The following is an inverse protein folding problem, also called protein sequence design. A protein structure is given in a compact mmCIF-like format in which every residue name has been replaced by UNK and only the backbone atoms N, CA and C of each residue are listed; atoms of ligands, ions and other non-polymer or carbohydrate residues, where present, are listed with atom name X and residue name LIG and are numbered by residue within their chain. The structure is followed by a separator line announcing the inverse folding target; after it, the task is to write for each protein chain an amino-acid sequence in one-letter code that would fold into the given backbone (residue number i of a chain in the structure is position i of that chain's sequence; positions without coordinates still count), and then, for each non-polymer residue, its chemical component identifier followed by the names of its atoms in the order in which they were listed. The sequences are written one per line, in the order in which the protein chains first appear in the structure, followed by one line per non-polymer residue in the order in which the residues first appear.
data_IF_583637968684
#
_entry.id   IF_583637968684
#
_cell.length_a   1.000
_cell.length_b   1.000
_cell.length_c   1.000
_cell.angle_alpha   90.00
_cell.angle_beta   90.00
_cell.angle_gamma   90.00
#
_symmetry.space_group_name_H-M   'P 1'
#
loop_
_entity.id
_entity.type
_entity.pdbx_description
1 polymer ?
#
# COMPACT_ATOMS: atom_id res chain seq x y z
N UNK A 1 10.90 44.51 28.62
CA UNK A 1 9.46 44.44 27.81
C UNK A 1 10.20 43.98 25.76
N UNK A 2 11.08 44.89 25.67
CA UNK A 2 11.45 44.53 24.23
C UNK A 2 11.97 42.89 24.16
N UNK A 3 13.06 42.71 25.06
CA UNK A 3 13.71 41.60 25.15
C UNK A 3 12.84 39.83 25.27
N UNK A 4 11.74 40.40 26.08
CA UNK A 4 10.81 39.36 26.50
C UNK A 4 9.79 39.11 25.33
N UNK A 5 9.30 40.16 24.43
CA UNK A 5 8.74 39.76 23.61
C UNK A 5 9.27 39.34 21.78
N UNK A 6 10.50 39.48 22.33
CA UNK A 6 11.61 38.56 21.42
C UNK A 6 11.84 37.30 21.72
N UNK A 7 11.53 37.08 22.73
CA UNK A 7 11.72 35.23 23.17
C UNK A 7 10.38 34.87 22.83
N UNK A 8 9.70 35.25 23.23
CA UNK A 8 8.11 35.10 22.79
C UNK A 8 7.83 34.39 21.07
N UNK A 9 8.49 36.10 20.44
CA UNK A 9 8.51 35.26 19.15
C UNK A 9 9.28 34.09 18.61
N UNK A 10 10.40 33.86 19.17
CA UNK A 10 11.43 32.67 19.06
C UNK A 10 10.64 31.58 19.43
N UNK A 11 10.06 31.59 20.62
CA UNK A 11 9.52 30.18 20.80
C UNK A 11 8.21 30.12 20.23
N UNK A 12 7.45 30.87 19.48
CA UNK A 12 6.57 30.42 18.91
C UNK A 12 6.62 30.20 17.15
N UNK A 13 8.08 30.80 16.99
CA UNK A 13 8.33 30.48 15.64
C UNK A 13 9.06 28.68 15.98
N UNK A 14 9.65 28.27 16.86
CA UNK A 14 10.04 27.45 17.46
C UNK A 14 9.07 26.17 17.50
N UNK A 15 7.99 26.26 17.55
CA UNK A 15 6.84 25.48 18.26
C UNK A 15 6.12 25.40 16.88
N UNK A 16 6.02 26.59 15.91
CA UNK A 16 5.49 26.16 14.57
C UNK A 16 6.40 25.41 13.62
N UNK A 17 7.71 25.17 13.76
CA UNK A 17 8.60 24.86 12.88
C UNK A 17 8.73 22.68 13.74
N UNK A 18 8.37 22.91 14.96
CA UNK A 18 9.04 21.64 15.63
C UNK A 18 7.77 20.58 15.06
N UNK A 19 6.42 20.94 14.57
CA UNK A 19 5.65 19.67 13.94
C UNK A 19 5.26 20.15 12.12
N UNK A 20 5.57 19.16 11.24
CA UNK A 20 5.34 18.33 10.43
C UNK A 20 5.93 17.77 9.83
N UNK A 21 6.03 16.52 10.06
CA UNK A 21 6.71 15.51 9.17
C UNK A 21 6.22 15.33 8.14
N UNK A 22 5.32 15.70 7.36
CA UNK A 22 4.66 15.61 6.19
C UNK A 22 5.50 13.99 5.56
N UNK A 23 4.92 12.89 6.18
CA UNK A 23 5.91 11.56 5.55
C UNK A 23 5.37 11.66 3.75
N UNK A 24 5.68 11.92 2.88
CA UNK A 24 4.83 11.31 1.73
C UNK A 24 4.67 9.98 1.91
N UNK A 25 3.07 9.64 2.29
CA UNK A 25 2.57 8.47 2.05
C UNK A 25 2.87 8.23 1.04
N UNK A 26 3.90 7.00 0.75
CA UNK A 26 4.04 5.98 -0.63
C UNK A 26 2.92 5.54 -0.92
N UNK A 27 1.97 6.07 -2.11
CA UNK A 27 0.64 5.34 -2.52
C UNK A 27 0.26 4.11 -2.68
N UNK A 28 -0.38 2.96 -2.15
CA UNK A 28 -0.56 1.60 -1.39
C UNK A 28 -0.98 1.37 -3.20
N UNK A 29 -0.60 0.14 -3.75
CA UNK A 29 -0.16 -0.18 -5.01
C UNK A 29 -0.07 -1.95 -4.97
N UNK A 30 -1.42 -2.02 -6.05
CA UNK A 30 -1.79 -3.59 -6.02
C UNK A 30 -1.03 -3.86 -7.27
N UNK A 31 -0.25 -5.17 -7.55
CA UNK A 31 0.66 -5.49 -8.54
C UNK A 31 0.30 -7.35 -8.69
N UNK A 32 0.23 -8.05 -9.85
CA UNK A 32 0.11 -9.49 -9.65
C UNK A 32 1.88 -9.50 -10.36
N UNK A 33 2.37 -10.81 -9.66
CA UNK A 33 3.97 -10.76 -9.57
C UNK A 33 3.99 -12.32 -10.07
N UNK A 34 4.43 -12.66 -11.17
CA UNK A 34 4.79 -12.31 -12.36
C UNK A 34 3.62 -11.73 -13.14
N UNK A 35 4.17 -10.78 -13.58
CA UNK A 35 2.81 -9.70 -14.52
C UNK A 35 2.18 -10.74 -15.32
N UNK A 36 3.31 -11.94 -15.62
CA UNK A 36 2.79 -12.96 -17.01
C UNK A 36 3.43 -14.01 -16.61
N UNK A 37 2.83 -15.07 -16.75
CA UNK A 37 2.82 -16.77 -16.53
C UNK A 37 2.65 -17.22 -17.53
N UNK A 38 3.56 -17.86 -18.23
CA UNK A 38 2.81 -19.33 -18.77
C UNK A 38 2.36 -20.46 -18.32
N UNK A 39 2.14 -21.29 -18.64
CA UNK A 39 1.71 -22.90 -18.19
C UNK A 39 1.10 -23.83 -19.12
N UNK A 40 1.48 -24.96 -18.55
CA UNK A 40 1.18 -25.81 -19.65
C UNK A 40 -0.31 -26.56 -19.44
N UNK A 41 -0.67 -27.13 -20.92
CA UNK A 41 -2.62 -27.54 -20.65
C UNK A 41 -2.74 -28.52 -19.37
N UNK A 42 -3.48 -28.26 -18.84
CA UNK A 42 -4.11 -29.11 -17.88
C UNK A 42 -3.00 -29.04 -16.35
N UNK A 43 -1.54 -27.82 -16.31
CA UNK A 43 -1.18 -27.51 -15.13
C UNK A 43 -2.01 -26.83 -14.41
N UNK A 44 -1.85 -26.97 -12.96
CA UNK A 44 -2.05 -25.86 -12.15
C UNK A 44 -0.87 -25.03 -11.94
N UNK A 45 -1.37 -23.39 -11.72
CA UNK A 45 -0.48 -21.98 -11.55
C UNK A 45 -1.17 -21.47 -10.36
N UNK A 46 -0.32 -20.98 -9.85
CA UNK A 46 -0.88 -19.38 -9.16
C UNK A 46 -0.67 -18.26 -9.55
N UNK A 47 -1.95 -17.59 -9.30
CA UNK A 47 -1.68 -15.92 -9.73
C UNK A 47 -1.27 -15.18 -8.24
N UNK A 48 -0.61 -14.52 -7.96
CA UNK A 48 -0.10 -14.33 -7.02
C UNK A 48 -0.25 -12.54 -6.91
N UNK A 49 -1.44 -11.98 -6.23
CA UNK A 49 -1.64 -10.16 -5.85
C UNK A 49 -1.25 -9.92 -4.77
N UNK A 50 -0.37 -8.50 -4.77
CA UNK A 50 0.21 -8.03 -3.57
C UNK A 50 0.20 -7.02 -3.45
N UNK A 51 0.35 -6.01 -2.47
CA UNK A 51 0.27 -4.92 -2.42
C UNK A 51 1.50 -4.40 -1.45
N UNK A 52 2.16 -3.44 -2.18
CA UNK A 52 3.06 -2.27 -1.42
C UNK A 52 2.34 -1.17 -1.11
N UNK A 53 3.29 -0.72 0.01
CA UNK A 53 3.60 0.72 0.32
C UNK A 53 1.78 0.46 1.16
N UNK A 54 1.42 -0.74 1.92
CA UNK A 54 0.38 -0.52 2.31
C UNK A 54 -0.02 -0.45 3.61
N UNK A 55 0.63 1.05 3.93
CA UNK A 55 0.61 1.40 5.82
C UNK A 55 -0.55 2.01 5.64
N UNK A 56 -1.25 1.94 7.03
CA UNK A 56 -2.63 2.45 7.72
C UNK A 56 -3.97 1.83 6.48
N UNK A 57 -3.95 0.56 5.54
CA UNK A 57 -4.82 -0.09 4.22
C UNK A 57 -5.43 -1.14 5.88
N UNK A 58 -6.74 -0.83 6.03
CA UNK A 58 -7.64 -1.36 7.15
C UNK A 58 -8.38 -2.56 6.32
N UNK A 59 -8.24 -3.06 4.74
CA UNK A 59 -9.08 -3.94 4.70
C UNK A 59 -9.03 -3.86 2.82
N UNK A 60 -9.37 -4.75 2.29
CA UNK A 60 -8.88 -4.97 1.01
C UNK A 60 -10.33 -5.69 0.58
N UNK A 61 -10.67 -5.51 -0.81
CA UNK A 61 -11.40 -6.75 -1.80
C UNK A 61 -10.95 -6.11 -3.34
N UNK A 62 -11.26 -7.32 -3.37
CA UNK A 62 -10.43 -7.85 -4.76
C UNK A 62 -11.05 -8.53 -6.32
N UNK A 63 -11.71 -8.23 -7.09
CA UNK A 63 -11.95 -9.01 -8.11
C UNK A 63 -10.96 -9.82 -8.97
N UNK A 64 -11.13 -10.59 -9.69
CA UNK A 64 -10.77 -11.24 -10.45
C UNK A 64 -11.55 -11.79 -11.72
N UNK A 65 -11.03 -11.24 -13.11
CA UNK A 65 -11.59 -12.14 -14.16
C UNK A 65 -10.70 -12.98 -15.00
N UNK A 66 -11.53 -13.92 -15.53
CA UNK A 66 -10.65 -14.47 -16.40
C UNK A 66 -11.87 -15.12 -17.42
N UNK A 67 -11.31 -15.47 -18.04
CA UNK A 67 -12.35 -16.63 -19.56
C UNK A 67 -12.37 -18.46 -19.06
N UNK A 68 -13.71 -18.51 -18.73
CA UNK A 68 -14.40 -20.02 -18.20
C UNK A 68 -13.89 -20.77 -18.88
N UNK A 69 -13.86 -20.96 -20.24
CA UNK A 69 -13.56 -21.37 -21.10
C UNK A 69 -12.29 -22.42 -21.21
N UNK A 70 -11.28 -21.40 -20.24
CA UNK A 70 -10.11 -22.18 -20.68
C UNK A 70 -9.13 -22.02 -19.36
N UNK A 71 -9.89 -21.44 -18.15
CA UNK A 71 -9.29 -21.67 -17.27
C UNK A 71 -10.59 -21.72 -15.99
N UNK A 72 -9.91 -22.72 -14.84
CA UNK A 72 -11.01 -23.08 -13.70
C UNK A 72 -10.40 -22.61 -12.43
N UNK A 73 -10.91 -21.95 -11.42
CA UNK A 73 -10.69 -21.75 -10.27
C UNK A 73 -10.42 -22.93 -9.26
N UNK A 74 -9.07 -23.36 -8.44
CA UNK A 74 -9.31 -24.37 -8.17
C UNK A 74 -9.91 -24.19 -6.50
N UNK A 75 -8.81 -22.66 -5.88
CA UNK A 75 -8.92 -22.41 -4.73
C UNK A 75 -8.26 -20.95 -4.30
N UNK A 76 -8.85 -20.22 -3.59
CA UNK A 76 -7.54 -19.13 -3.27
C UNK A 76 -6.85 -19.55 -1.76
N UNK A 77 -5.97 -18.74 -1.45
CA UNK A 77 -5.09 -19.08 -0.18
C UNK A 77 -4.76 -17.51 0.07
N UNK A 78 -5.01 -17.03 1.23
CA UNK A 78 -4.31 -15.83 2.08
C UNK A 78 -3.13 -15.73 1.47
N UNK A 79 -2.50 -14.56 2.07
CA UNK A 79 -1.60 -13.86 1.88
C UNK A 79 -0.87 -13.60 3.31
N UNK A 80 -0.12 -12.86 3.76
CA UNK A 80 0.11 -12.54 5.03
C UNK A 80 -0.61 -10.95 5.63
N UNK A 81 -0.90 -10.52 4.47
CA UNK A 81 -1.85 -9.32 4.36
C UNK A 81 -2.91 -9.40 5.14
N UNK A 82 -2.86 -9.23 6.27
CA UNK A 82 -3.91 -9.09 7.59
C UNK A 82 -4.56 -10.39 7.99
#
# INVERSE_FOLDING_TARGET
MKKLLVAIVLCFVLILTAAYSAYGQETPEIFVDPEESTANVGATFTVNINISNAVGVAGWDIHVRFDPTILVVSGYASGGFL
#
